data_IF_865448024701
#
_entry.id   IF_865448024701
#
_cell.length_a   1.000
_cell.length_b   1.000
_cell.length_c   1.000
_cell.angle_alpha   90.00
_cell.angle_beta   90.00
_cell.angle_gamma   90.00
#
_symmetry.space_group_name_H-M   'P 1'
#
loop_
_entity.id
_entity.type
_entity.pdbx_description
1 polymer ?
#
# COMPACT_ATOMS: atom_id res chain seq x y z
N UNK A 1 18.21 -19.54 -6.82
CA UNK A 1 19.66 -19.86 -6.84
C UNK A 1 20.95 -19.99 -7.42
N UNK A 2 21.77 -19.74 -7.66
CA UNK A 2 22.73 -19.31 -8.48
C UNK A 2 23.94 -20.91 -8.55
N UNK A 3 24.13 -21.37 -9.77
CA UNK A 3 24.86 -22.50 -9.77
C UNK A 3 26.25 -22.33 -9.89
N UNK A 4 26.57 -23.32 -9.95
CA UNK A 4 28.19 -23.56 -9.98
C UNK A 4 29.08 -22.62 -11.59
N UNK A 5 27.99 -23.03 -12.30
CA UNK A 5 28.21 -21.82 -13.80
C UNK A 5 27.73 -20.68 -14.15
N UNK A 6 27.25 -20.02 -12.48
CA UNK A 6 27.17 -18.53 -12.49
C UNK A 6 25.67 -18.53 -13.19
N UNK A 7 24.96 -19.50 -13.74
CA UNK A 7 23.58 -18.99 -13.43
C UNK A 7 22.59 -19.01 -12.91
N UNK A 8 21.63 -18.28 -13.03
CA UNK A 8 20.53 -17.69 -11.90
C UNK A 8 19.05 -18.44 -12.44
N UNK A 9 18.77 -19.17 -11.24
CA UNK A 9 17.70 -19.70 -11.27
C UNK A 9 16.58 -19.17 -10.24
N UNK A 10 15.95 -17.99 -10.78
CA UNK A 10 14.89 -17.49 -10.24
C UNK A 10 13.70 -18.08 -9.52
N UNK A 11 13.24 -19.29 -9.83
CA UNK A 11 12.14 -20.04 -9.58
C UNK A 11 12.22 -20.79 -8.01
N UNK A 12 13.97 -21.18 -8.23
CA UNK A 12 14.57 -22.32 -7.34
C UNK A 12 14.37 -21.63 -5.86
N UNK A 13 13.21 -22.33 -4.93
CA UNK A 13 12.94 -21.73 -3.38
C UNK A 13 13.98 -22.92 -2.76
N UNK A 14 14.64 -23.32 -2.76
CA UNK A 14 15.21 -24.55 -2.41
C UNK A 14 16.24 -24.17 -1.07
N UNK A 15 17.00 -22.89 -1.19
CA UNK A 15 17.37 -21.94 -0.54
C UNK A 15 16.90 -20.95 0.50
N UNK A 16 15.90 -20.62 -0.45
CA UNK A 16 15.39 -19.49 0.34
C UNK A 16 13.52 -19.12 -0.40
N UNK A 17 12.83 -18.60 0.16
CA UNK A 17 11.78 -18.24 -0.90
C UNK A 17 11.71 -17.16 -1.17
N UNK A 18 11.97 -16.33 -0.66
CA UNK A 18 12.28 -14.63 -1.46
C UNK A 18 14.23 -14.64 -1.29
N UNK A 19 14.76 -14.47 -1.98
CA UNK A 19 16.34 -13.78 -2.47
C UNK A 19 16.41 -12.44 -1.81
N UNK A 20 17.30 -11.42 -1.36
CA UNK A 20 17.11 -10.44 -1.09
C UNK A 20 18.81 -10.10 -1.87
N UNK A 21 19.10 -8.95 -2.81
CA UNK A 21 20.61 -9.01 -3.03
C UNK A 21 20.70 -7.36 -2.93
N UNK A 22 21.96 -7.02 -2.70
CA UNK A 22 22.46 -5.29 -1.96
C UNK A 22 23.35 -5.28 -3.24
N UNK A 23 23.79 -4.22 -3.59
CA UNK A 23 24.71 -3.56 -3.85
C UNK A 23 25.02 -2.29 -3.68
N UNK A 24 26.50 -1.47 -3.77
CA UNK A 24 26.63 -0.32 -3.58
C UNK A 24 25.48 0.57 -4.52
N UNK A 25 25.45 1.84 -4.57
CA UNK A 25 24.62 2.56 -5.18
C UNK A 25 25.55 2.86 -6.29
N UNK A 26 26.97 2.89 -6.14
CA UNK A 26 27.89 3.41 -6.94
C UNK A 26 27.45 2.59 -8.59
N UNK A 27 26.70 1.25 -8.06
CA UNK A 27 26.85 0.00 -9.43
C UNK A 27 25.65 0.29 -10.17
N UNK A 28 24.43 1.49 -9.80
CA UNK A 28 23.74 2.37 -10.33
C UNK A 28 23.65 3.50 -10.76
N UNK A 29 23.04 3.86 -12.11
CA UNK A 29 22.52 5.05 -12.24
C UNK A 29 21.92 6.31 -11.60
N UNK A 30 22.25 7.03 -10.48
CA UNK A 30 21.04 7.37 -9.42
C UNK A 30 21.69 8.74 -9.32
N UNK A 31 20.59 9.49 -8.63
CA UNK A 31 20.92 11.22 -8.13
C UNK A 31 21.91 10.87 -7.03
N UNK A 32 22.01 11.92 -6.27
CA UNK A 32 22.74 12.19 -5.15
C UNK A 32 21.54 12.19 -4.41
N UNK A 33 21.46 11.20 -3.06
CA UNK A 33 20.46 10.84 -2.37
C UNK A 33 20.16 12.39 -1.50
N UNK A 34 21.50 13.00 -1.44
CA UNK A 34 20.62 14.73 -0.63
C UNK A 34 20.46 15.46 -1.82
N UNK A 35 20.02 15.51 -3.03
CA UNK A 35 19.12 16.28 -4.24
C UNK A 35 18.19 15.68 -4.43
N UNK A 36 17.06 15.16 -3.39
CA UNK A 36 15.69 14.88 -3.97
C UNK A 36 14.94 16.06 -3.46
N UNK A 37 14.06 16.00 -4.23
CA UNK A 37 13.26 17.19 -4.81
C UNK A 37 12.01 16.67 -3.69
N UNK A 38 10.90 17.66 -2.98
CA UNK A 38 10.04 17.57 -2.27
C UNK A 38 8.84 16.51 -3.02
N UNK A 39 8.86 15.68 -2.29
CA UNK A 39 7.71 14.76 -2.89
C UNK A 39 5.75 15.31 -2.64
N UNK A 40 5.31 15.50 -3.89
CA UNK A 40 4.28 16.04 -4.01
C UNK A 40 2.80 14.88 -3.12
N UNK A 41 3.56 13.71 -3.29
CA UNK A 41 2.41 12.24 -3.06
C UNK A 41 2.89 11.62 -2.10
N UNK A 42 2.41 11.19 -1.32
CA UNK A 42 2.40 9.83 -0.23
C UNK A 42 1.69 8.87 -0.45
N UNK A 43 2.28 7.41 -0.56
CA UNK A 43 1.23 6.10 -0.88
C UNK A 43 1.48 5.59 0.35
N UNK A 44 0.85 5.01 0.96
CA UNK A 44 0.75 4.48 1.64
C UNK A 44 0.14 3.17 1.29
N UNK A 45 1.44 1.70 1.14
CA UNK A 45 0.88 0.72 0.27
C UNK A 45 0.36 -0.17 1.69
N UNK A 46 -0.95 -1.03 1.58
CA UNK A 46 -1.22 -1.79 1.67
C UNK A 46 -2.02 -2.86 1.34
N UNK A 47 -2.04 -4.14 2.07
CA UNK A 47 -2.47 -5.56 1.64
C UNK A 47 -3.83 -5.72 3.03
N UNK A 48 -5.46 -5.54 2.65
CA UNK A 48 -6.06 -5.73 2.96
C UNK A 48 -6.96 -6.77 2.02
N UNK A 49 -8.55 -7.29 2.54
CA UNK A 49 -9.40 -8.12 2.17
C UNK A 49 -10.18 -7.91 2.76
N UNK A 50 -10.71 -6.48 3.18
CA UNK A 50 -12.17 -6.28 3.62
C UNK A 50 -12.27 -4.96 2.97
N UNK A 51 -12.81 -4.13 3.39
CA UNK A 51 -13.49 -2.52 3.25
C UNK A 51 -12.68 -1.72 3.03
N UNK A 52 -11.07 -1.73 3.18
CA UNK A 52 -10.12 -0.62 2.27
C UNK A 52 -10.00 -0.83 1.07
N UNK A 53 -10.61 0.41 -0.22
CA UNK A 53 -11.06 0.45 -1.26
C UNK A 53 -8.86 0.18 -1.66
N UNK A 54 -9.14 0.10 -3.55
CA UNK A 54 -8.17 0.11 -4.05
C UNK A 54 -7.52 1.40 -4.09
N UNK A 55 -7.90 2.68 -3.66
CA UNK A 55 -7.44 3.90 -3.31
C UNK A 55 -8.39 4.78 -2.65
N UNK A 56 -7.91 5.56 -1.29
CA UNK A 56 -8.44 6.58 -0.71
C UNK A 56 -7.34 7.86 -0.69
N UNK A 57 -8.43 8.68 -0.52
CA UNK A 57 -7.38 9.84 0.14
C UNK A 57 -7.63 10.13 1.44
N UNK A 58 -6.27 10.88 2.17
CA UNK A 58 -7.02 10.38 3.30
C UNK A 58 -6.39 12.43 4.15
N UNK A 59 -7.36 12.81 5.07
CA UNK A 59 -6.57 13.57 6.16
C UNK A 59 -5.13 14.05 6.38
N UNK A 60 -4.80 14.71 7.02
CA UNK A 60 -3.43 14.53 7.34
C UNK A 60 -3.46 13.62 8.92
N UNK A 61 -4.72 14.01 9.64
CA UNK A 61 -5.04 12.84 10.98
C UNK A 61 -5.58 11.25 10.78
N UNK A 62 -5.65 11.46 9.97
CA UNK A 62 -6.14 9.77 9.21
C UNK A 62 -5.09 9.45 8.48
N UNK A 63 -4.10 10.00 8.30
CA UNK A 63 -2.92 9.56 7.30
C UNK A 63 -1.93 8.80 8.96
N UNK A 64 -1.80 10.06 9.98
CA UNK A 64 -0.80 9.40 10.98
C UNK A 64 -1.54 8.35 12.10
N UNK A 65 -3.04 7.99 12.12
CA UNK A 65 -4.00 7.02 12.27
C UNK A 65 -3.93 5.95 11.36
N UNK A 66 -3.88 5.89 10.30
CA UNK A 66 -3.61 4.69 8.96
C UNK A 66 -2.20 4.17 9.60
N UNK A 67 -1.27 5.26 9.52
CA UNK A 67 0.09 4.51 9.52
C UNK A 67 0.45 3.89 11.21
N UNK A 68 -0.35 4.42 11.90
CA UNK A 68 -0.14 3.81 13.53
C UNK A 68 -0.92 2.67 13.68
N UNK A 69 -2.08 2.36 12.77
CA UNK A 69 -2.57 1.44 12.85
C UNK A 69 -2.01 -0.04 12.03
N UNK A 70 -1.19 0.58 10.81
CA UNK A 70 -0.41 -0.39 10.31
C UNK A 70 -1.16 -1.99 10.26
N UNK A 71 -2.51 -2.04 9.46
CA UNK A 71 -2.93 -3.26 9.62
C UNK A 71 -2.87 -3.74 8.06
N UNK A 72 -1.98 -4.93 7.60
CA UNK A 72 -1.76 -5.52 6.32
C UNK A 72 -1.97 -6.84 6.59
N UNK A 73 -1.79 -7.04 5.73
CA UNK A 73 -1.00 -8.94 5.08
C UNK A 73 -0.10 -9.56 5.00
N UNK A 74 0.40 -10.27 5.70
CA UNK A 74 2.08 -11.23 5.69
C UNK A 74 1.81 -11.46 4.28
N UNK A 75 3.38 -11.23 3.87
CA UNK A 75 3.69 -12.09 2.63
C UNK A 75 5.34 -12.62 2.37
N UNK A 76 5.48 -13.43 1.76
CA UNK A 76 6.85 -14.16 1.34
C UNK A 76 7.72 -13.40 1.78
N UNK A 77 7.62 -12.21 2.01
CA UNK A 77 8.52 -11.04 2.01
C UNK A 77 9.47 -11.48 3.74
N UNK A 78 8.10 -11.59 4.35
CA UNK A 78 8.69 -11.84 5.90
C UNK A 78 8.71 -13.21 6.20
N UNK A 79 8.70 -13.50 5.24
CA UNK A 79 9.09 -15.24 5.61
C UNK A 79 7.64 -16.21 5.58
N UNK A 80 8.03 -17.63 5.26
CA UNK A 80 6.77 -18.34 4.49
C UNK A 80 5.77 -18.78 6.05
N UNK A 81 6.43 -18.01 7.41
CA UNK A 81 5.23 -18.61 8.21
C UNK A 81 4.44 -17.68 8.38
N UNK A 82 4.81 -16.04 7.73
CA UNK A 82 3.93 -14.72 8.14
C UNK A 82 3.12 -14.81 6.40
N UNK A 83 3.22 -15.52 5.77
CA UNK A 83 2.38 -15.22 4.32
C UNK A 83 1.05 -15.58 4.80
N UNK A 84 0.30 -14.76 4.32
CA UNK A 84 -1.02 -14.87 4.25
C UNK A 84 -1.69 -14.61 6.07
N UNK A 85 -1.13 -14.52 7.01
CA UNK A 85 -1.74 -13.72 8.09
C UNK A 85 -2.07 -12.38 8.30
N UNK A 86 -3.05 -12.50 9.25
CA UNK A 86 -3.31 -10.49 9.38
C UNK A 86 -2.47 -10.00 10.35
N UNK A 87 -1.76 -8.99 9.52
CA UNK A 87 -0.60 -8.53 10.84
C UNK A 87 -1.18 -7.23 11.22
N UNK A 88 -0.04 -6.84 12.19
CA UNK A 88 -0.23 -4.80 12.50
C UNK A 88 1.20 -4.85 12.42
N UNK A 89 1.42 -3.83 11.70
CA UNK A 89 2.85 -3.03 11.35
C UNK A 89 3.03 -1.87 11.72
N UNK A 90 2.96 -0.87 13.01
CA UNK A 90 2.91 0.22 12.39
C UNK A 90 3.89 0.70 11.96
N UNK A 91 3.60 2.32 11.45
CA UNK A 91 4.90 2.62 10.71
C UNK A 91 4.82 2.39 9.53
N UNK A 92 4.66 0.75 9.08
CA UNK A 92 4.93 -0.07 7.72
C UNK A 92 6.27 -0.13 8.02
N UNK A 93 6.81 -0.20 8.92
CA UNK A 93 8.36 -0.85 9.46
C UNK A 93 8.48 -1.56 10.42
N UNK A 94 8.48 -3.05 10.43
CA UNK A 94 8.63 -3.59 11.63
C UNK A 94 10.22 -3.64 12.44
N UNK A 95 10.98 -2.79 12.16
CA UNK A 95 12.51 -2.29 12.68
C UNK A 95 12.50 -1.11 13.69
N UNK A 96 11.32 -0.42 13.57
CA UNK A 96 11.39 0.75 14.71
C UNK A 96 11.13 0.25 16.15
N UNK A 97 12.21 1.11 16.96
CA UNK A 97 11.58 0.64 18.22
C UNK A 97 11.53 1.67 19.12
N UNK A 98 10.77 3.09 18.84
CA UNK A 98 10.35 4.04 19.51
C UNK A 98 8.91 3.24 19.25
N UNK A 99 8.20 4.32 20.45
CA UNK A 99 6.41 3.84 20.76
C UNK A 99 5.68 4.71 19.41
N UNK A 100 4.69 3.73 19.41
CA UNK A 100 4.47 3.73 17.86
C UNK A 100 3.61 5.73 17.97
N UNK A 101 3.21 5.90 19.33
CA UNK A 101 2.26 6.90 19.16
C UNK A 101 3.14 8.16 18.93
N UNK A 102 4.79 8.23 19.63
CA UNK A 102 5.60 9.56 18.95
C UNK A 102 6.26 9.12 17.60
N UNK A 103 5.63 7.77 16.67
CA UNK A 103 5.58 7.67 15.51
C UNK A 103 4.40 8.48 14.64
N UNK A 104 3.80 8.53 15.09
CA UNK A 104 2.51 8.92 14.54
C UNK A 104 2.67 10.57 14.48
N UNK A 105 2.90 10.65 16.05
CA UNK A 105 3.02 12.26 16.21
C UNK A 105 3.56 13.11 15.60
N UNK A 106 5.10 12.35 15.36
CA UNK A 106 6.34 13.47 14.53
C UNK A 106 5.68 12.78 13.13
N UNK A 107 5.02 12.31 12.41
CA UNK A 107 4.66 12.21 11.43
C UNK A 107 3.38 13.33 10.45
N UNK A 108 3.19 13.53 12.08
CA UNK A 108 1.53 14.98 11.84
C UNK A 108 2.76 16.15 11.48
N UNK A 109 4.09 16.32 12.37
CA UNK A 109 4.38 17.53 12.71
C UNK A 109 4.84 17.26 11.50
N UNK A 110 5.36 16.48 10.84
CA UNK A 110 6.21 16.31 9.67
C UNK A 110 4.97 16.97 8.49
N UNK A 111 3.79 16.67 8.27
CA UNK A 111 3.19 16.96 7.52
C UNK A 111 2.71 18.33 7.31
N UNK A 112 2.44 18.91 8.81
CA UNK A 112 2.03 20.51 9.09
C UNK A 112 3.24 21.31 7.89
N UNK A 113 4.84 20.87 8.04
CA UNK A 113 5.62 21.55 7.19
C UNK A 113 5.50 21.10 5.40
N UNK A 114 4.78 20.83 5.32
CA UNK A 114 4.72 19.74 3.89
C UNK A 114 2.63 20.21 3.54
N UNK A 115 2.25 21.35 3.56
CA UNK A 115 1.08 21.48 3.01
C UNK A 115 0.58 21.08 2.14
N UNK A 116 1.28 21.41 0.63
CA UNK A 116 1.35 20.87 -0.38
C UNK A 116 1.28 18.75 -0.82
N UNK A 117 1.86 18.47 0.19
CA UNK A 117 1.84 16.88 -0.21
C UNK A 117 0.12 16.37 0.44
N UNK A 118 0.05 15.37 -1.05
CA UNK A 118 -1.39 14.89 -0.57
C UNK A 118 -1.11 13.37 -0.33
N UNK A 119 -1.87 12.93 0.63
CA UNK A 119 -1.60 11.55 0.80
C UNK A 119 -2.94 10.66 0.47
N UNK A 120 -2.53 9.32 -0.04
CA UNK A 120 -3.30 8.42 0.00
C UNK A 120 -3.02 7.16 0.74
N UNK A 121 -3.77 6.12 1.05
CA UNK A 121 -3.95 4.72 1.10
C UNK A 121 -4.23 4.18 0.25
N UNK A 122 -3.44 3.44 -0.41
CA UNK A 122 -3.67 2.13 -1.94
C UNK A 122 -3.76 0.61 -1.25
N UNK A 123 -4.82 -0.12 -1.45
CA UNK A 123 -4.86 -1.45 -1.17
C UNK A 123 -4.35 -2.12 -2.43
N UNK A 124 -3.42 -2.77 -2.44
CA UNK A 124 -2.86 -3.77 -3.19
C UNK A 124 -3.33 -5.28 -2.69
N UNK A 125 -4.27 -5.54 -2.24
CA UNK A 125 -4.66 -6.81 -1.80
C UNK A 125 -5.95 -7.58 -2.58
N UNK A 126 -7.19 -7.64 -1.73
CA UNK A 126 -8.17 -7.72 -2.12
C UNK A 126 -9.26 -6.82 -1.34
N UNK A 127 -10.83 -7.09 -1.78
CA UNK A 127 -12.09 -6.28 -1.43
C UNK A 127 -13.24 -7.07 -1.40
N UNK A 128 -13.82 -6.74 -0.15
CA UNK A 128 -15.26 -7.69 0.35
C UNK A 128 -14.92 -9.12 0.59
N UNK A 129 -13.74 -8.90 1.16
CA UNK A 129 -13.55 -10.69 2.01
C UNK A 129 -12.56 -11.40 1.34
N UNK A 130 -12.14 -12.27 2.31
CA UNK A 130 -10.86 -13.78 1.76
C UNK A 130 -11.50 -14.16 0.28
N UNK A 131 -10.36 -14.73 -0.54
CA UNK A 131 -10.34 -15.31 -1.57
C UNK A 131 -11.82 -16.18 -1.67
N UNK A 132 -11.99 -17.01 -0.23
CA UNK A 132 -12.94 -18.17 -0.63
C UNK A 132 -14.25 -17.52 -0.57
N UNK A 133 -14.51 -16.37 -0.35
CA UNK A 133 -15.84 -15.41 -0.81
C UNK A 133 -15.76 -15.07 -1.82
N UNK A 134 -17.51 -14.92 -2.47
CA UNK A 134 -17.81 -15.35 -3.69
C UNK A 134 -17.77 -13.65 -3.79
N UNK A 135 -17.77 -12.64 -2.76
CA UNK A 135 -17.75 -11.77 -3.29
C UNK A 135 -16.28 -10.91 -3.30
N UNK A 136 -15.50 -11.52 -3.05
CA UNK A 136 -14.03 -11.11 -2.71
C UNK A 136 -13.47 -10.28 -4.64
N UNK A 137 -13.19 -9.66 -4.66
CA UNK A 137 -12.19 -8.56 -5.54
C UNK A 137 -10.79 -8.81 -5.14
N UNK A 138 -9.87 -9.03 -5.87
CA UNK A 138 -8.21 -8.61 -6.22
C UNK A 138 -8.30 -7.33 -6.87
N UNK A 139 -7.41 -6.57 -6.20
CA UNK A 139 -6.74 -5.54 -6.74
C UNK A 139 -5.62 -6.15 -7.64
N UNK A 140 -5.68 -6.25 -8.77
CA UNK A 140 -4.38 -6.54 -9.93
C UNK A 140 -3.41 -5.14 -9.92
N UNK A 141 -2.45 -5.67 -10.74
CA UNK A 141 -1.28 -5.08 -11.08
C UNK A 141 -1.68 -3.94 -11.88
N UNK A 142 -2.92 -4.32 -12.91
CA UNK A 142 -3.45 -3.08 -13.71
C UNK A 142 -4.07 -1.92 -13.38
N UNK A 143 -5.14 -2.52 -11.94
CA UNK A 143 -5.83 -2.07 -11.71
C UNK A 143 -5.30 -0.85 -10.79
N UNK A 144 -3.88 -0.90 -9.34
CA UNK A 144 -2.98 -0.73 -9.64
C UNK A 144 -2.07 0.55 -9.88
N UNK A 145 -1.87 0.41 -11.55
CA UNK A 145 -1.19 0.96 -12.30
C UNK A 145 -2.36 2.65 -12.81
N UNK A 146 -3.44 2.23 -13.31
CA UNK A 146 -4.46 2.74 -13.46
C UNK A 146 -4.87 3.96 -12.32
N UNK A 147 -4.74 3.55 -11.31
CA UNK A 147 -4.78 4.33 -9.64
C UNK A 147 -3.90 5.04 -9.98
N UNK A 148 -2.43 4.82 -9.87
CA UNK A 148 -1.51 6.02 -10.10
C UNK A 148 -1.41 7.09 -11.05
N UNK A 149 -1.65 6.44 -11.96
CA UNK A 149 -1.58 7.39 -13.24
C UNK A 149 -3.15 8.26 -13.15
N UNK A 150 -4.12 7.84 -12.73
CA UNK A 150 -5.19 8.68 -12.87
C UNK A 150 -4.61 9.75 -11.18
N UNK A 151 -4.14 9.26 -10.17
CA UNK A 151 -3.47 10.16 -9.30
C UNK A 151 -2.37 11.60 -9.58
N UNK A 152 -1.24 11.22 -10.73
CA UNK A 152 -0.59 11.89 -11.26
C UNK A 152 -1.13 12.83 -12.15
N UNK A 153 -2.19 12.19 -13.07
CA UNK A 153 -2.95 13.50 -13.96
C UNK A 153 -4.18 14.35 -13.25
N UNK A 154 -4.35 13.67 -11.90
CA UNK A 154 -5.05 14.62 -10.83
C UNK A 154 -6.37 14.84 -11.81
N UNK A 155 -7.02 13.20 -12.26
CA UNK A 155 -8.07 13.10 -12.92
C UNK A 155 -9.23 12.11 -12.19
N UNK A 156 -9.26 11.50 -11.05
CA UNK A 156 -9.59 11.42 -9.85
C UNK A 156 -10.89 12.55 -9.22
N UNK A 157 -12.35 12.07 -9.51
CA UNK A 157 -13.23 12.50 -9.38
C UNK A 157 -13.56 12.17 -7.82
N UNK A 158 -13.31 12.83 -6.47
CA UNK A 158 -14.03 12.27 -4.86
C UNK A 158 -14.92 12.54 -4.43
N UNK A 159 -15.68 11.49 -3.94
CA UNK A 159 -16.50 11.69 -2.78
C UNK A 159 -16.43 11.12 -1.14
N UNK A 160 -16.83 11.55 -0.24
CA UNK A 160 -16.80 11.17 0.96
C UNK A 160 -16.99 9.98 1.52
N UNK A 161 -16.45 8.74 1.87
CA UNK A 161 -17.19 7.64 2.39
C UNK A 161 -17.80 8.48 4.03
N UNK A 162 -19.07 8.09 3.62
CA UNK A 162 -20.07 8.32 4.80
C UNK A 162 -19.54 7.62 6.25
N UNK A 163 -19.25 6.56 6.34
CA UNK A 163 -18.62 5.46 7.36
C UNK A 163 -17.26 5.86 8.17
N UNK A 164 -16.34 6.32 6.74
CA UNK A 164 -14.83 6.24 7.76
C UNK A 164 -14.42 8.11 7.53
N UNK A 165 -15.42 8.77 6.85
CA UNK A 165 -14.99 10.29 6.58
C UNK A 165 -13.81 10.23 5.55
N UNK A 166 -13.35 9.67 4.87
CA UNK A 166 -12.24 9.64 3.80
C UNK A 166 -12.60 9.64 2.35
N UNK A 167 -11.97 10.14 1.33
CA UNK A 167 -12.35 10.31 -0.09
C UNK A 167 -12.21 9.06 -0.98
N UNK A 168 -13.35 8.71 -1.07
CA UNK A 168 -13.52 7.53 -2.40
C UNK A 168 -12.94 7.98 -3.59
N UNK A 169 -12.59 7.06 -4.43
CA UNK A 169 -13.03 7.56 -6.31
C UNK A 169 -14.07 6.91 -6.34
N UNK A 170 -14.97 7.84 -7.23
CA UNK A 170 -16.09 7.75 -8.04
C UNK A 170 -15.94 6.76 -9.37
N UNK A 171 -14.62 6.92 -9.78
CA UNK A 171 -14.65 6.10 -10.78
C UNK A 171 -13.18 6.50 -10.91
N UNK A 172 -12.61 5.24 -11.91
CA UNK A 172 -11.29 5.08 -12.39
C UNK A 172 -11.07 4.65 -13.40
N UNK A 173 -10.85 4.87 -15.01
CA UNK A 173 -11.26 4.11 -15.94
C UNK A 173 -9.88 3.03 -16.06
N UNK A 174 -10.97 2.19 -16.33
CA UNK A 174 -10.23 0.73 -16.68
C UNK A 174 -10.33 0.17 -15.10
N UNK A 175 -10.42 0.33 -14.25
CA UNK A 175 -10.59 -0.47 -12.63
C UNK A 175 -12.52 -0.15 -12.55
N UNK A 176 -12.52 -1.13 -12.02
CA UNK A 176 -13.90 -2.05 -11.30
C UNK A 176 -14.08 -0.90 -10.25
N UNK A 177 -15.41 -0.74 -10.50
CA UNK A 177 -16.21 0.35 -9.64
C UNK A 177 -16.00 -0.37 -8.18
N UNK A 178 -16.14 -1.80 -7.88
CA UNK A 178 -16.35 -2.53 -6.54
C UNK A 178 -15.31 -2.41 -5.42
N UNK A 179 -13.96 -2.56 -6.64
CA UNK A 179 -12.62 -2.09 -6.30
C UNK A 179 -11.99 -0.94 -5.47
N UNK A 180 -13.24 0.17 -5.91
CA UNK A 180 -13.18 1.62 -5.77
C UNK A 180 -13.93 2.07 -4.22
N UNK A 181 -15.36 1.15 -4.21
CA UNK A 181 -15.82 1.31 -3.01
C UNK A 181 -16.54 0.25 -3.01
N UNK A 182 -15.70 -0.26 -2.49
CA UNK A 182 -15.83 -2.10 -1.59
C UNK A 182 -17.27 -1.99 -0.57
N UNK A 183 -17.86 -0.89 -0.13
CA UNK A 183 -18.88 -0.73 0.58
C UNK A 183 -20.61 -1.64 -0.01
N UNK A 184 -20.35 -0.78 -1.35
CA UNK A 184 -21.49 -1.29 -2.29
C UNK A 184 -21.30 -3.34 -2.50
N UNK A 185 -19.84 -4.13 -1.98
CA UNK A 185 -19.97 -5.51 -1.98
C UNK A 185 -20.92 -6.05 -1.19
N UNK A 186 -21.07 -5.15 0.05
CA UNK A 186 -21.95 -5.71 1.26
C UNK A 186 -23.26 -5.24 1.58
N UNK A 187 -23.67 -4.11 0.62
CA UNK A 187 -24.91 -3.69 0.62
C UNK A 187 -25.72 -4.43 0.03
N UNK A 188 -25.44 -5.13 -1.38
CA UNK A 188 -25.98 -5.88 -2.04
C UNK A 188 -26.52 -7.22 -1.48
N UNK A 189 -27.04 -7.30 -0.16
CA UNK A 189 -26.92 -8.77 0.36
C UNK A 189 -28.44 -8.27 2.22
N UNK A 190 -28.71 -7.16 1.99
CA UNK A 190 -30.02 -6.75 2.24
C UNK A 190 -31.11 -6.88 1.71
#
# INVERSE_FOLDING_TARGET
SVDADGEVDFHDTGHTANGRSTFPLANIRHRDPRDVPPADYLLILNRNESIVPAVAKLSREQIALYFMLGVTKGTSAGGAAEAGKNMRVPGTNPFFFDDDARQGNRLLELLETMPDLTAYVMNTGRVGGPETDGRSKKVRIPDSSAVVQAIVEDSIEWETDPDFGYEVAKSIPGVDPELLQPRKLYEAQE
#
